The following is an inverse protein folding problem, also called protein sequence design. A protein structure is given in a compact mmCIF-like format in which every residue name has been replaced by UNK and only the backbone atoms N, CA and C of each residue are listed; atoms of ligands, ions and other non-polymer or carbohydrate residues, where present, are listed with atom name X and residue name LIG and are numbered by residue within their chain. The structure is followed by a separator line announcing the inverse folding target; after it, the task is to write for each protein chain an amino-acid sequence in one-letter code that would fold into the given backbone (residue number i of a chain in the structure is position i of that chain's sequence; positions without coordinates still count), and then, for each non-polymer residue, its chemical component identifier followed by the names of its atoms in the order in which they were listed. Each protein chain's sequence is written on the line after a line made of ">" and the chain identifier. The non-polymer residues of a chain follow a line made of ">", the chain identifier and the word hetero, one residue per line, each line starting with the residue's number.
data_IF_653440916435
#
_entry.id   IF_653440916435
#
_cell.length_a   1.000
_cell.length_b   1.000
_cell.length_c   1.000
_cell.angle_alpha   90.00
_cell.angle_beta   90.00
_cell.angle_gamma   90.00
#
_symmetry.space_group_name_H-M   'P 1'
#
loop_
_entity.id
_entity.type
_entity.pdbx_description
1 polymer ?
#
# COMPACT_ATOMS: atom_id res chain seq x y z
N UNK A 1 14.10 27.40 -11.18
CA UNK A 1 13.81 28.60 -10.16
C UNK A 1 15.01 27.49 -8.78
N UNK A 2 15.39 28.41 -8.33
CA UNK A 2 16.04 28.29 -6.75
C UNK A 2 14.86 29.81 -6.11
N UNK A 3 13.79 28.96 -5.81
CA UNK A 3 12.45 29.83 -4.74
C UNK A 3 13.11 30.48 -3.50
N UNK A 4 12.45 31.39 -2.99
CA UNK A 4 12.58 32.11 -2.29
C UNK A 4 11.42 31.14 -0.67
N UNK A 5 12.39 30.29 0.07
CA UNK A 5 12.32 29.76 1.44
C UNK A 5 10.99 29.92 1.51
N UNK A 6 9.20 29.18 1.64
CA UNK A 6 8.34 29.18 1.87
C UNK A 6 8.52 29.52 3.56
N UNK A 7 7.80 30.49 4.30
CA UNK A 7 7.61 30.95 5.17
C UNK A 7 7.30 29.77 6.11
N UNK A 8 7.69 29.92 7.20
CA UNK A 8 7.54 29.18 8.91
C UNK A 8 5.44 28.91 8.48
N UNK A 9 4.93 29.73 8.60
CA UNK A 9 3.28 29.92 8.59
C UNK A 9 2.68 28.73 7.09
N UNK A 10 3.66 29.31 5.60
CA UNK A 10 3.39 28.79 4.87
C UNK A 10 3.54 27.15 5.04
N UNK A 11 4.88 26.98 5.61
CA UNK A 11 5.03 25.34 5.30
C UNK A 11 4.17 24.20 7.22
N UNK A 12 3.74 25.31 7.90
CA UNK A 12 2.71 24.60 8.60
C UNK A 12 1.30 24.17 7.95
N UNK A 13 1.18 25.03 7.15
CA UNK A 13 -0.45 24.90 6.29
C UNK A 13 0.13 23.43 5.38
N UNK A 14 1.05 23.47 4.58
CA UNK A 14 1.76 22.46 4.16
C UNK A 14 1.77 20.64 5.09
N UNK A 15 2.31 21.45 6.05
CA UNK A 15 2.39 19.92 6.93
C UNK A 15 0.94 19.43 6.90
N UNK A 16 -0.23 20.34 7.39
CA UNK A 16 -1.55 20.07 8.16
C UNK A 16 -1.69 19.22 6.45
N UNK A 17 -1.75 19.78 5.29
CA UNK A 17 -2.48 19.04 4.19
C UNK A 17 -1.53 17.55 3.99
N UNK A 18 -0.42 17.57 4.27
CA UNK A 18 0.45 16.01 3.85
C UNK A 18 0.15 15.14 5.39
N UNK A 19 -0.53 16.23 6.33
CA UNK A 19 -0.92 14.83 7.56
C UNK A 19 -2.08 13.65 6.58
N UNK A 20 -2.85 14.72 6.15
CA UNK A 20 -3.83 13.91 5.74
C UNK A 20 -3.71 13.30 4.71
N UNK A 21 -2.88 13.54 3.56
CA UNK A 21 -1.98 12.43 2.92
C UNK A 21 -1.37 11.79 3.08
N UNK A 22 -0.44 11.49 4.13
CA UNK A 22 0.70 10.96 4.82
C UNK A 22 -0.39 9.62 5.47
N UNK A 23 -1.68 9.64 6.41
CA UNK A 23 -2.42 9.29 6.87
C UNK A 23 -3.28 8.17 5.63
N UNK A 24 -3.93 8.65 4.63
CA UNK A 24 -4.74 7.89 3.34
C UNK A 24 -3.54 7.30 2.99
N UNK A 25 -2.37 7.35 2.62
CA UNK A 25 -1.31 6.72 1.72
C UNK A 25 -0.73 5.27 3.04
N UNK A 26 -0.86 5.32 4.23
CA UNK A 26 -0.26 4.53 5.13
C UNK A 26 -1.10 2.67 4.75
N UNK A 27 -2.38 2.80 4.29
CA UNK A 27 -2.41 1.25 4.08
C UNK A 27 -2.78 1.19 2.31
N UNK A 28 -2.22 2.05 1.78
CA UNK A 28 -2.72 2.35 -0.08
C UNK A 28 -1.84 2.56 -0.41
N UNK A 29 -1.42 1.78 -1.82
CA UNK A 29 -0.29 1.71 -2.72
C UNK A 29 -0.51 3.26 -3.07
N UNK A 30 -1.80 3.42 -4.05
CA UNK A 30 -1.98 4.60 -4.60
C UNK A 30 -3.54 5.41 -4.30
N UNK A 31 -3.72 6.67 -4.17
CA UNK A 31 -4.48 7.30 -3.90
C UNK A 31 -6.09 7.22 -4.37
N UNK A 32 -6.10 5.94 -5.74
CA UNK A 32 -7.88 5.85 -5.79
C UNK A 32 -7.33 4.36 -6.49
N UNK A 33 -7.99 3.61 -6.31
CA UNK A 33 -7.81 2.20 -6.37
C UNK A 33 -6.35 1.98 -5.80
N UNK A 34 -5.96 0.74 -6.93
CA UNK A 34 -4.82 -0.47 -6.61
C UNK A 34 -3.98 0.23 -7.43
N UNK A 35 -4.05 1.52 -8.37
CA UNK A 35 -3.70 1.41 -9.13
C UNK A 35 -2.68 2.98 -9.69
N UNK A 36 -1.79 3.02 -10.57
CA UNK A 36 -1.66 4.74 -10.70
C UNK A 36 -3.18 5.45 -11.33
N UNK A 37 -3.39 6.31 -11.09
CA UNK A 37 -4.31 7.39 -11.76
C UNK A 37 -3.63 8.36 -12.05
N UNK A 38 -4.67 9.34 -12.64
CA UNK A 38 -4.47 10.86 -12.72
C UNK A 38 -3.75 11.48 -11.13
N UNK A 39 -4.77 11.09 -10.37
CA UNK A 39 -4.64 12.10 -9.04
C UNK A 39 -3.42 11.54 -8.46
N UNK A 40 -2.83 10.44 -8.82
CA UNK A 40 -1.48 10.27 -8.01
C UNK A 40 0.20 10.84 -9.09
N UNK A 41 -0.28 11.02 -10.25
CA UNK A 41 0.46 12.00 -10.71
C UNK A 41 0.49 13.72 -10.58
N UNK A 42 -0.73 14.12 -10.21
CA UNK A 42 -1.14 15.65 -10.30
C UNK A 42 -0.69 15.79 -8.83
N UNK A 43 -0.62 14.83 -7.91
CA UNK A 43 0.05 14.97 -6.42
C UNK A 43 0.78 14.62 -6.59
N UNK A 44 1.99 13.99 -7.69
CA UNK A 44 3.41 13.65 -7.01
C UNK A 44 4.30 14.61 -7.89
N UNK A 45 3.40 15.35 -8.67
CA UNK A 45 4.07 16.57 -9.54
C UNK A 45 3.75 18.02 -8.37
N UNK A 46 2.94 17.92 -8.00
CA UNK A 46 2.99 19.21 -6.24
C UNK A 46 4.04 18.93 -5.37
N UNK A 47 4.30 17.53 -5.17
CA UNK A 47 5.24 17.13 -4.16
C UNK A 47 6.61 17.60 -4.46
N UNK A 48 6.84 17.30 -5.85
CA UNK A 48 7.99 17.53 -6.53
C UNK A 48 8.13 19.09 -6.60
N UNK A 49 7.14 19.89 -6.83
CA UNK A 49 7.49 21.60 -6.92
C UNK A 49 7.60 21.83 -5.06
N UNK A 50 6.83 21.15 -4.09
CA UNK A 50 7.22 21.28 -2.42
C UNK A 50 9.03 21.02 -2.55
N UNK A 51 8.84 19.79 -3.06
CA UNK A 51 10.77 19.29 -3.13
C UNK A 51 12.18 20.07 -3.22
N UNK A 52 11.25 20.48 -4.59
CA UNK A 52 12.48 21.24 -5.11
C UNK A 52 12.55 23.21 -5.03
N UNK A 53 11.56 23.73 -4.95
CA UNK A 53 11.34 24.96 -4.75
C UNK A 53 11.60 25.35 -2.69
N UNK A 54 11.66 24.16 -2.07
CA UNK A 54 11.57 24.49 -0.64
C UNK A 54 13.05 23.86 -0.05
N UNK A 55 14.04 24.39 -0.31
CA UNK A 55 15.49 23.91 0.40
C UNK A 55 15.72 23.48 1.55
N UNK A 56 14.80 24.58 2.04
CA UNK A 56 15.39 24.53 3.95
C UNK A 56 14.20 23.21 4.33
N UNK A 57 13.18 23.36 3.57
CA UNK A 57 12.34 22.04 4.67
C UNK A 57 12.42 20.75 3.79
N UNK A 58 12.84 21.20 2.51
CA UNK A 58 12.59 19.48 1.31
C UNK A 58 12.98 18.50 2.67
N UNK A 59 14.47 18.09 2.93
CA UNK A 59 14.31 16.85 3.50
C UNK A 59 13.44 16.79 5.15
N UNK A 60 13.20 17.51 5.87
CA UNK A 60 12.47 17.87 6.70
C UNK A 60 11.10 17.29 6.73
N UNK A 61 10.48 17.51 5.28
CA UNK A 61 9.05 17.05 5.12
C UNK A 61 9.17 15.84 4.53
N UNK A 62 10.02 15.21 3.47
CA UNK A 62 10.08 14.08 2.72
C UNK A 62 10.10 12.67 4.08
N UNK A 63 11.14 12.95 5.11
CA UNK A 63 11.49 12.08 6.10
C UNK A 63 10.28 11.49 7.43
N UNK A 64 9.61 13.11 7.41
CA UNK A 64 8.21 13.10 8.38
C UNK A 64 6.88 12.38 7.87
N UNK A 65 7.05 12.72 6.19
CA UNK A 65 5.89 12.56 5.38
C UNK A 65 6.39 10.69 4.75
N UNK A 66 6.74 9.51 5.01
CA UNK A 66 6.94 8.84 4.29
C UNK A 66 5.97 8.05 3.23
N UNK A 67 4.65 8.15 3.69
CA UNK A 67 3.73 7.55 2.58
C UNK A 67 3.63 8.63 1.39
N UNK A 68 3.64 9.90 1.64
CA UNK A 68 3.54 10.40 0.39
C UNK A 68 5.01 10.35 0.08
N UNK A 69 6.21 10.45 0.55
CA UNK A 69 6.96 10.57 -0.25
C UNK A 69 7.39 9.07 -1.07
N UNK A 70 7.18 8.06 -0.45
CA UNK A 70 6.84 6.55 -1.37
C UNK A 70 5.85 6.98 -2.48
N UNK A 71 4.66 7.34 -2.28
CA UNK A 71 4.17 8.12 -3.57
C UNK A 71 4.33 8.69 -4.62
N UNK A 72 5.41 9.52 -4.51
CA UNK A 72 5.70 10.43 -4.75
C UNK A 72 7.25 9.84 -5.48
N UNK A 73 8.03 9.11 -5.05
CA UNK A 73 9.00 8.43 -5.70
C UNK A 73 8.17 6.98 -6.63
N UNK A 74 7.55 6.84 -6.31
CA UNK A 74 6.89 5.67 -7.25
C UNK A 74 6.45 6.38 -8.77
N UNK A 75 5.57 7.13 -8.57
CA UNK A 75 5.14 8.24 -9.48
C UNK A 75 7.22 8.56 -10.42
N UNK A 76 7.56 9.21 -9.79
CA UNK A 76 8.20 10.01 -9.69
C UNK A 76 9.60 9.51 -11.09
N UNK A 77 10.27 8.00 -10.76
CA UNK A 77 10.81 7.20 -11.18
C UNK A 77 10.40 6.18 -12.29
N UNK A 78 8.94 6.41 -12.47
CA UNK A 78 8.57 5.65 -13.63
C UNK A 78 9.48 5.92 -14.78
N UNK A 79 9.84 4.71 -15.55
CA UNK A 79 10.86 4.75 -17.03
C UNK A 79 10.21 6.13 -17.67
N UNK A 80 9.37 6.15 -18.06
CA UNK A 80 8.78 7.49 -19.14
C UNK A 80 9.19 8.76 -18.28
N UNK A 81 8.68 8.62 -17.18
CA UNK A 81 8.27 9.95 -16.81
C UNK A 81 9.95 10.46 -16.23
N UNK A 82 10.88 9.52 -16.11
CA UNK A 82 12.61 9.89 -16.15
C UNK A 82 12.81 10.62 -16.99
N UNK A 83 12.79 9.77 -18.33
CA UNK A 83 13.09 9.83 -19.64
C UNK A 83 13.06 11.10 -19.97
N UNK A 84 11.49 11.58 -20.36
CA UNK A 84 10.94 12.86 -20.31
C UNK A 84 11.57 14.25 -19.53
N UNK A 85 11.33 13.75 -18.42
CA UNK A 85 11.99 15.14 -17.42
C UNK A 85 13.29 15.58 -17.45
N UNK A 86 13.95 14.57 -17.56
CA UNK A 86 15.59 14.39 -17.05
C UNK A 86 16.18 15.38 -19.18
N UNK A 87 15.45 15.01 -19.82
CA UNK A 87 15.53 15.84 -20.97
C UNK A 87 15.66 17.36 -21.02
N UNK A 88 14.61 17.48 -20.03
CA UNK A 88 14.57 18.65 -19.63
C UNK A 88 15.50 19.46 -18.27
N UNK A 89 16.48 18.57 -18.04
CA UNK A 89 17.54 18.89 -16.81
C UNK A 89 16.63 18.69 -15.69
N UNK A 90 15.55 17.90 -15.60
CA UNK A 90 14.92 17.89 -13.99
C UNK A 90 15.36 16.98 -13.42
N UNK A 91 15.45 17.41 -11.62
CA UNK A 91 16.10 16.58 -11.28
C UNK A 91 14.74 16.30 -9.92
N UNK A 92 15.27 14.80 -9.47
CA UNK A 92 13.93 14.44 -8.62
C UNK A 92 14.39 14.39 -6.95
N UNK A 93 13.47 13.98 -5.87
CA UNK A 93 14.05 13.69 -4.48
C UNK A 93 13.86 15.25 -3.86
N UNK A 94 14.02 15.30 -2.93
CA UNK A 94 14.31 16.02 -1.67
C UNK A 94 15.42 16.78 -2.22
N UNK A 95 15.73 18.51 -1.64
CA UNK A 95 17.13 19.15 -2.36
C UNK A 95 17.48 19.41 -0.68
N UNK A 96 18.77 18.82 -0.75
CA UNK A 96 19.25 19.11 0.48
C UNK A 96 19.77 20.73 0.72
N UNK A 97 19.16 21.06 2.15
CA UNK A 97 19.68 22.74 2.39
C UNK A 97 21.51 22.71 2.56
N UNK A 98 21.74 24.05 1.58
CA UNK A 98 23.37 24.16 1.36
C UNK A 98 23.90 24.17 2.61
N UNK A 99 24.36 23.50 3.19
CA UNK A 99 25.45 23.67 4.57
C UNK A 99 25.96 24.87 4.46
N UNK A 100 25.95 26.38 5.25
CA UNK A 100 26.37 27.43 5.30
C UNK A 100 27.92 26.96 5.33
N UNK A 101 28.70 27.56 4.36
CA UNK A 101 30.59 27.25 4.66
C UNK A 101 30.92 27.70 5.58
N UNK A 102 30.73 26.59 6.92
CA UNK A 102 32.41 27.11 7.64
C UNK A 102 33.59 27.10 6.94
N UNK A 103 34.71 28.40 6.92
CA UNK A 103 36.03 28.50 6.21
C UNK A 103 36.71 26.92 6.04
N UNK A 104 37.19 26.74 5.16
CA UNK A 104 37.76 25.61 4.36
C UNK A 104 38.77 25.39 5.60
N UNK A 105 38.77 23.80 5.79
CA UNK A 105 40.58 23.17 6.34
C UNK A 105 40.48 22.04 5.53
N UNK A 106 41.88 22.28 4.47
CA UNK A 106 42.51 21.51 3.88
C UNK A 106 41.78 20.05 3.35
N UNK A 107 41.63 19.81 2.40
CA UNK A 107 41.59 18.15 1.34
C UNK A 107 42.84 17.65 2.09
N UNK A 108 42.47 15.91 2.40
CA UNK A 108 43.41 14.49 2.08
C UNK A 108 42.60 13.54 1.67
N UNK A 109 42.76 12.84 0.42
CA UNK A 109 42.54 12.44 -0.62
C UNK A 109 41.35 10.99 -0.30
N UNK A 110 40.83 10.74 -1.48
CA UNK A 110 39.78 9.35 -1.58
C UNK A 110 40.45 8.13 -1.07
N UNK A 111 39.65 7.06 -0.35
CA UNK A 111 39.57 5.80 -0.50
C UNK A 111 38.03 5.26 -0.74
N UNK A 112 38.10 4.81 -2.09
CA UNK A 112 36.91 3.85 -2.52
C UNK A 112 35.86 2.73 -1.42
N UNK A 113 35.21 3.12 -0.68
CA UNK A 113 34.15 1.79 -0.20
C UNK A 113 32.81 1.58 -0.84
N UNK A 114 33.05 0.47 -1.96
CA UNK A 114 31.46 -0.16 -2.04
C UNK A 114 30.25 -0.02 -1.59
N UNK A 115 29.50 -0.13 -2.55
CA UNK A 115 28.49 -0.77 -1.84
C UNK A 115 28.21 -0.66 -0.89
N UNK A 116 26.89 -0.35 0.66
CA UNK A 116 26.10 -0.11 1.10
C UNK A 116 24.30 -0.75 0.22
N UNK A 117 23.49 -1.80 0.12
CA UNK A 117 23.23 -2.33 1.23
C UNK A 117 22.58 -1.94 1.99
N UNK A 118 21.42 -0.83 2.11
CA UNK A 118 20.65 -0.52 3.30
C UNK A 118 19.77 -0.99 3.78
N UNK A 119 20.27 -2.34 4.56
CA UNK A 119 19.61 -3.39 5.38
C UNK A 119 20.08 -3.05 6.77
N UNK A 120 18.63 -1.78 7.23
CA UNK A 120 18.66 -0.70 8.42
C UNK A 120 17.43 -1.28 8.67
N UNK A 121 17.26 -2.41 9.60
CA UNK A 121 16.52 -2.84 10.86
C UNK A 121 15.38 -1.35 11.04
N UNK A 122 14.32 -2.94 10.49
CA UNK A 122 13.00 -2.07 11.17
C UNK A 122 13.28 -2.46 12.68
N UNK A 123 13.08 -1.66 13.66
CA UNK A 123 13.32 -1.71 15.09
C UNK A 123 11.63 -1.98 15.46
N UNK A 124 10.87 -2.77 14.92
CA UNK A 124 9.90 -3.33 15.74
C UNK A 124 10.75 -4.43 16.85
N UNK A 125 10.22 -4.25 18.12
CA UNK A 125 10.61 -5.47 19.02
C UNK A 125 10.53 -6.90 18.56
N UNK A 126 11.73 -7.42 18.13
CA UNK A 126 11.83 -8.50 17.70
C UNK A 126 10.96 -9.93 18.77
N UNK A 127 9.57 -9.77 18.71
CA UNK A 127 8.80 -10.41 19.24
C UNK A 127 9.34 -12.25 18.82
N UNK A 128 10.25 -12.70 19.60
CA UNK A 128 10.55 -14.19 19.31
C UNK A 128 9.44 -14.87 18.67
N UNK A 129 9.87 -15.18 17.14
CA UNK A 129 9.07 -15.72 16.25
C UNK A 129 8.71 -16.94 16.53
N UNK A 130 7.64 -17.37 17.66
CA UNK A 130 6.72 -18.74 17.77
C UNK A 130 6.84 -18.94 16.26
N UNK A 131 7.31 -20.17 16.19
CA UNK A 131 7.91 -20.44 14.72
C UNK A 131 6.03 -20.77 14.34
N UNK A 132 5.61 -20.15 13.28
CA UNK A 132 4.06 -20.68 12.62
C UNK A 132 4.05 -21.80 11.75
N UNK A 133 3.00 -22.04 12.58
CA UNK A 133 2.47 -23.86 12.11
C UNK A 133 2.69 -23.25 10.55
N UNK A 134 2.02 -22.26 10.00
CA UNK A 134 2.07 -22.22 8.39
C UNK A 134 2.96 -22.43 7.49
N UNK A 135 4.56 -22.08 8.80
CA UNK A 135 5.54 -22.48 8.11
C UNK A 135 6.06 -23.66 7.61
N UNK A 136 5.33 -24.79 8.47
CA UNK A 136 5.74 -26.09 8.52
C UNK A 136 4.99 -26.53 7.17
N UNK A 137 3.99 -26.07 6.58
CA UNK A 137 3.58 -26.77 5.32
C UNK A 137 3.86 -27.15 4.19
N UNK A 138 3.55 -28.11 3.68
CA UNK A 138 4.70 -28.33 2.25
C UNK A 138 4.62 -27.53 1.73
N UNK A 139 5.56 -27.46 0.72
CA UNK A 139 5.50 -26.40 0.00
C UNK A 139 4.32 -26.36 -1.04
N UNK A 140 4.03 -24.84 -1.78
CA UNK A 140 3.18 -24.91 -2.38
C UNK A 140 3.63 -24.18 -3.62
N UNK A 141 3.09 -24.76 -4.56
CA UNK A 141 3.17 -24.24 -6.40
C UNK A 141 3.12 -22.73 -6.62
N UNK A 142 2.06 -22.23 -5.49
CA UNK A 142 1.92 -20.70 -5.79
C UNK A 142 2.71 -19.90 -4.92
N UNK A 143 3.11 -18.77 -5.12
CA UNK A 143 4.24 -17.91 -4.77
C UNK A 143 3.26 -16.73 -4.38
N UNK A 144 2.53 -16.80 -3.16
CA UNK A 144 1.86 -15.49 -2.61
C UNK A 144 2.77 -14.40 -2.94
N UNK A 145 3.75 -14.10 -2.75
CA UNK A 145 4.55 -13.01 -2.82
C UNK A 145 4.48 -12.39 -4.43
N UNK A 146 5.11 -13.23 -5.29
CA UNK A 146 5.03 -13.08 -6.68
C UNK A 146 3.67 -12.65 -6.96
N UNK A 147 2.47 -13.54 -6.50
CA UNK A 147 1.25 -12.40 -6.90
C UNK A 147 1.19 -11.12 -6.62
N UNK A 148 1.10 -10.60 -5.23
CA UNK A 148 1.16 -9.53 -4.41
C UNK A 148 1.62 -8.37 -5.46
N UNK A 149 3.12 -8.60 -5.69
CA UNK A 149 4.41 -8.14 -6.52
C UNK A 149 3.03 -8.02 -8.18
N UNK A 150 3.03 -8.65 -8.55
CA UNK A 150 1.92 -8.95 -10.05
C UNK A 150 0.91 -8.14 -10.08
N UNK A 151 0.05 -8.42 -8.63
CA UNK A 151 -1.12 -7.54 -8.13
C UNK A 151 -0.95 -6.03 -8.18
N UNK A 152 0.56 -5.98 -7.59
CA UNK A 152 0.75 -4.55 -7.41
C UNK A 152 0.81 -3.54 -8.69
N UNK A 153 1.90 -4.11 -9.61
CA UNK A 153 2.62 -3.78 -10.61
C UNK A 153 2.11 -3.48 -12.24
N UNK A 154 1.17 -4.61 -12.47
CA UNK A 154 0.40 -5.22 -13.51
C UNK A 154 -0.78 -4.75 -13.95
N UNK A 155 -1.43 -4.35 -15.08
CA UNK A 155 -3.14 -4.84 -15.00
C UNK A 155 -4.05 -5.89 -13.83
N UNK A 156 -5.06 -5.03 -13.35
CA UNK A 156 -5.20 -6.63 -12.82
C UNK A 156 -6.60 -7.60 -13.52
N UNK A 157 -6.71 -7.09 -14.28
CA UNK A 157 -7.88 -7.57 -15.61
C UNK A 157 -7.38 -8.91 -16.01
N UNK A 158 -6.59 -7.74 -16.64
CA UNK A 158 -5.39 -8.64 -18.15
C UNK A 158 -4.37 -9.41 -17.23
N UNK A 159 -3.67 -9.45 -16.33
CA UNK A 159 -2.63 -9.65 -15.89
C UNK A 159 -2.99 -10.41 -14.86
N UNK A 160 -2.59 -9.86 -13.31
CA UNK A 160 -2.89 -10.37 -12.26
C UNK A 160 -3.69 -11.22 -12.01
N UNK A 161 -5.12 -11.06 -12.40
CA UNK A 161 -6.45 -11.71 -11.81
C UNK A 161 -6.16 -13.47 -12.62
N UNK A 162 -5.51 -13.13 -14.33
CA UNK A 162 -5.56 -14.69 -14.76
C UNK A 162 -3.91 -15.14 -14.50
N UNK A 163 -3.12 -14.47 -14.03
CA UNK A 163 -1.98 -14.84 -12.94
C UNK A 163 -2.50 -15.54 -11.93
N UNK A 164 -3.09 -15.36 -11.07
CA UNK A 164 -3.93 -15.76 -9.85
C UNK A 164 -4.61 -17.21 -10.48
N UNK A 165 -5.17 -17.42 -11.05
CA UNK A 165 -6.00 -18.63 -11.54
C UNK A 165 -5.32 -19.27 -12.15
N UNK A 166 -4.29 -18.96 -12.85
CA UNK A 166 -3.54 -19.79 -13.52
C UNK A 166 -2.43 -20.58 -12.60
N UNK A 167 -2.08 -20.00 -11.74
CA UNK A 167 -0.47 -20.43 -10.48
C UNK A 167 -1.58 -20.85 -9.14
N UNK A 168 -2.63 -20.73 -9.00
CA UNK A 168 -3.49 -21.16 -7.73
C UNK A 168 -3.17 -22.01 -7.48
N UNK A 169 -3.07 -22.98 -5.90
CA UNK A 169 -3.05 -24.20 -5.38
C UNK A 169 -3.40 -24.23 -4.66
N UNK A 170 -5.04 -24.88 -4.64
CA UNK A 170 -5.88 -25.10 -3.67
C UNK A 170 -5.71 -26.12 -3.05
N UNK A 171 -4.34 -26.98 -3.06
CA UNK A 171 -3.43 -27.77 -1.66
C UNK A 171 -3.06 -26.84 -0.89
N UNK A 172 -2.54 -26.07 -1.34
CA UNK A 172 -1.22 -24.68 -0.27
C UNK A 172 -1.91 -23.90 0.11
N UNK A 173 -3.50 -23.24 -0.55
CA UNK A 173 -4.23 -22.30 -0.18
C UNK A 173 -5.79 -22.22 -0.02
N UNK A 174 -6.35 -21.44 0.75
CA UNK A 174 -7.63 -21.48 0.69
C UNK A 174 -7.88 -20.05 0.19
N UNK A 175 -9.41 -19.35 -0.25
CA UNK A 175 -10.35 -18.60 -0.73
C UNK A 175 -11.18 -18.70 0.67
N UNK A 176 -11.28 -16.96 0.93
CA UNK A 176 -12.30 -16.68 1.46
C UNK A 176 -13.20 -15.39 1.07
N UNK A 177 -14.61 -15.76 0.83
CA UNK A 177 -15.48 -14.13 0.94
C UNK A 177 -15.59 -14.05 2.33
N UNK A 178 -15.51 -12.93 2.89
CA UNK A 178 -15.68 -12.35 4.16
C UNK A 178 -17.21 -11.11 3.94
N UNK A 179 -18.01 -10.62 4.96
CA UNK A 179 -18.91 -10.24 4.87
C UNK A 179 -19.16 -9.43 6.36
N UNK A 180 -18.84 -8.29 6.57
CA UNK A 180 -18.88 -8.08 8.06
C UNK A 180 -20.06 -8.08 8.57
N UNK A 181 -20.84 -8.13 10.02
CA UNK A 181 -21.78 -8.98 10.36
C UNK A 181 -22.44 -7.55 10.76
N UNK A 182 -22.06 -6.17 11.24
CA UNK A 182 -22.79 -5.44 11.68
C UNK A 182 -22.86 -4.13 10.42
N UNK A 183 -22.95 -4.74 9.61
CA UNK A 183 -23.62 -3.32 8.41
C UNK A 183 -24.45 -2.30 8.52
N UNK A 184 -25.33 -2.50 9.08
CA UNK A 184 -26.38 -1.80 9.55
C UNK A 184 -25.67 -0.31 10.71
N UNK A 185 -25.16 -1.07 11.08
CA UNK A 185 -24.52 0.39 12.28
C UNK A 185 -23.67 1.05 11.43
N UNK A 186 -23.66 1.05 9.93
CA UNK A 186 -22.36 1.32 9.26
C UNK A 186 -22.99 2.78 8.81
N UNK A 187 -22.73 3.63 9.39
CA UNK A 187 -23.72 5.15 9.22
C UNK A 187 -22.21 6.51 8.18
N UNK A 188 -21.27 6.31 8.49
CA UNK A 188 -20.25 6.62 7.72
C UNK A 188 -19.43 6.73 7.78
N UNK A 189 -19.28 6.71 5.86
CA UNK A 189 -17.55 5.26 5.17
C UNK A 189 -16.33 5.96 5.86
N UNK A 190 -15.97 6.62 6.29
CA UNK A 190 -14.96 7.48 6.64
C UNK A 190 -14.43 6.55 8.11
N UNK A 191 -15.63 6.27 8.69
CA UNK A 191 -15.38 5.71 10.58
C UNK A 191 -15.56 4.28 10.19
N UNK A 192 -16.48 3.65 9.14
CA UNK A 192 -16.19 2.30 7.98
C UNK A 192 -14.62 2.13 7.95
N UNK A 193 -13.94 3.26 7.07
CA UNK A 193 -12.98 2.70 6.22
C UNK A 193 -11.39 2.87 7.92
N UNK A 194 -11.96 3.41 8.75
CA UNK A 194 -11.02 3.56 9.98
C UNK A 194 -11.19 2.05 10.90
N UNK A 195 -12.52 1.70 10.66
CA UNK A 195 -12.50 0.07 11.21
C UNK A 195 -11.30 -0.77 10.68
N UNK A 196 -12.05 -0.71 9.56
CA UNK A 196 -11.49 -1.69 8.29
C UNK A 196 -9.37 -1.22 8.54
N UNK A 197 -9.25 -0.10 8.55
CA UNK A 197 -7.36 0.17 8.78
C UNK A 197 -7.00 -0.82 10.16
N UNK A 198 -7.81 0.09 11.09
CA UNK A 198 -7.54 -0.72 12.63
C UNK A 198 -7.05 -2.72 12.48
N UNK A 199 -8.38 -3.08 11.86
CA UNK A 199 -8.18 -4.05 12.00
C UNK A 199 -6.70 -4.80 10.60
N UNK A 200 -6.42 -4.63 9.58
CA UNK A 200 -5.76 -4.40 9.13
C UNK A 200 -4.22 -4.21 10.01
N UNK A 201 -4.35 -3.73 10.60
CA UNK A 201 -3.33 -3.33 11.67
C UNK A 201 -2.98 -4.41 12.99
N UNK A 202 -3.89 -4.85 13.30
CA UNK A 202 -4.01 -5.92 14.03
C UNK A 202 -3.50 -7.35 13.37
N UNK A 203 -4.14 -7.54 11.78
CA UNK A 203 -3.70 -8.76 11.39
C UNK A 203 -1.88 -8.44 10.60
N UNK A 204 -1.61 -7.58 10.22
CA UNK A 204 0.01 -7.53 10.18
C UNK A 204 1.28 -8.16 10.31
N UNK A 205 1.19 -9.09 11.59
CA UNK A 205 1.74 -10.32 11.41
C UNK A 205 1.46 -11.49 10.21
N UNK A 206 -0.06 -11.33 10.14
CA UNK A 206 0.13 -12.73 9.34
C UNK A 206 0.25 -12.65 7.96
N UNK A 207 0.51 -11.22 7.39
CA UNK A 207 0.68 -10.17 6.28
C UNK A 207 1.13 -11.58 5.35
N UNK A 208 2.78 -12.12 5.56
CA UNK A 208 3.43 -12.83 5.33
C UNK A 208 2.47 -14.60 4.33
N UNK A 209 1.43 -14.54 5.14
CA UNK A 209 0.60 -15.94 4.82
C UNK A 209 -0.97 -15.36 3.82
N UNK A 210 -0.86 -14.44 3.99
CA UNK A 210 -2.30 -13.80 4.04
C UNK A 210 -2.08 -12.56 2.83
N UNK A 211 -3.48 -12.55 1.39
CA UNK A 211 -3.68 -11.46 0.65
C UNK A 211 -4.84 -10.57 1.20
N UNK A 212 -5.72 -9.85 0.90
CA UNK A 212 -6.76 -9.60 1.07
C UNK A 212 -7.20 -8.57 0.28
N UNK A 213 -8.50 -8.24 0.11
CA UNK A 213 -9.38 -7.11 -0.75
C UNK A 213 -10.49 -6.73 0.19
N UNK A 214 -10.17 -5.49 0.87
CA UNK A 214 -11.96 -5.34 1.56
C UNK A 214 -12.65 -3.94 1.06
N UNK A 215 -13.49 -4.56 0.60
CA UNK A 215 -14.53 -3.18 -0.18
C UNK A 215 -15.44 -2.53 0.80
N UNK A 216 -15.85 -1.56 1.20
CA UNK A 216 -16.67 -0.77 1.25
C UNK A 216 -17.79 -0.10 0.00
N UNK A 217 -18.67 -1.34 0.06
CA UNK A 217 -19.45 -1.25 -1.22
C UNK A 217 -21.14 -0.50 -1.00
N UNK A 218 -22.03 0.28 -1.34
CA UNK A 218 -23.20 1.17 -1.03
C UNK A 218 -23.43 2.44 -0.95
N UNK A 219 -23.67 3.07 -0.06
CA UNK A 219 -24.21 4.89 -0.08
C UNK A 219 -23.69 5.11 1.04
N UNK A 220 -23.06 6.54 0.60
CA UNK A 220 -22.71 6.86 1.81
C UNK A 220 -23.18 6.73 3.27
N UNK A 221 -24.92 6.41 3.67
CA UNK A 221 -25.49 6.41 4.76
C UNK A 221 -25.47 5.03 5.21
N UNK A 222 -25.22 4.13 4.30
CA UNK A 222 -25.80 2.68 4.13
C UNK A 222 -24.84 1.79 3.52
N UNK A 223 -23.91 1.06 4.29
CA UNK A 223 -22.45 0.26 3.34
C UNK A 223 -22.52 -0.55 3.97
N UNK A 224 -22.15 -1.55 3.36
CA UNK A 224 -21.84 -3.07 3.26
C UNK A 224 -20.12 -3.08 3.41
N UNK A 225 -18.98 -3.44 4.44
CA UNK A 225 -18.08 -4.28 4.14
C UNK A 225 -18.16 -5.62 3.62
N UNK A 226 -17.72 -6.03 2.56
CA UNK A 226 -17.73 -7.00 1.87
C UNK A 226 -16.16 -7.28 1.69
N UNK A 227 -15.39 -8.44 1.53
CA UNK A 227 -14.07 -9.01 0.74
C UNK A 227 -13.74 -10.09 0.05
N UNK A 228 -12.60 -10.21 -0.07
CA UNK A 228 -12.38 -11.59 -0.93
C UNK A 228 -10.66 -11.85 0.23
N UNK A 229 -10.62 -13.03 0.43
CA UNK A 229 -8.88 -13.18 1.21
C UNK A 229 -8.71 -14.63 0.81
N UNK A 230 -7.62 -14.89 0.46
CA UNK A 230 -6.49 -16.01 0.08
C UNK A 230 -5.40 -16.16 1.02
N UNK A 231 -5.67 -17.01 2.28
CA UNK A 231 -4.81 -17.77 3.09
C UNK A 231 -4.20 -19.00 2.80
N UNK A 232 -2.51 -18.88 3.02
CA UNK A 232 -2.09 -20.29 3.23
C UNK A 232 -2.64 -21.24 4.25
N UNK A 233 -2.59 -22.09 3.96
CA UNK A 233 -3.25 -23.61 4.49
C UNK A 233 -4.37 -24.03 3.57
N UNK A 234 -4.81 -25.09 4.52
CA UNK A 234 -6.17 -25.23 4.15
C UNK A 234 -7.59 -24.93 5.41
N UNK A 235 -8.34 -23.97 4.59
CA UNK A 235 -9.49 -23.64 6.28
C UNK A 235 -8.31 -22.53 6.61
N UNK A 236 -9.50 -21.98 7.56
CA UNK A 236 -9.33 -20.66 8.13
C UNK A 236 -7.97 -20.90 8.97
N UNK A 237 -6.60 -19.98 8.85
CA UNK A 237 -5.54 -20.07 9.55
C UNK A 237 -6.15 -19.75 10.97
N UNK A 238 -5.41 -20.60 12.39
CA UNK A 238 -5.45 -19.99 13.42
C UNK A 238 -5.31 -18.39 14.04
N UNK A 239 -3.99 -18.23 13.01
CA UNK A 239 -3.25 -17.26 13.53
C UNK A 239 -4.34 -15.93 12.93
N UNK A 240 -5.12 -16.13 11.77
CA UNK A 240 -5.68 -15.60 11.74
C UNK A 240 -7.30 -15.14 12.28
N UNK A 241 -7.65 -16.55 12.86
CA UNK A 241 -8.72 -16.50 13.94
C UNK A 241 -8.57 -15.88 15.14
N UNK A 242 -7.55 -15.89 15.35
CA UNK A 242 -7.23 -15.23 16.66
C UNK A 242 -6.62 -13.53 16.87
N UNK A 243 -6.88 -13.10 15.58
CA UNK A 243 -6.63 -11.83 15.22
C UNK A 243 -8.34 -10.88 16.16
N UNK A 244 -8.01 -10.58 16.91
CA UNK A 244 -9.40 -9.19 17.50
C UNK A 244 -10.43 -8.91 16.15
N UNK A 245 -11.33 -8.81 16.18
CA UNK A 245 -12.21 -8.22 15.36
C UNK A 245 -12.54 -9.36 14.12
N UNK A 246 -11.85 -10.89 13.59
CA UNK A 246 -11.90 -11.38 12.74
C UNK A 246 -13.58 -12.23 12.52
N UNK A 247 -13.89 -12.22 13.94
CA UNK A 247 -15.10 -12.62 14.44
C UNK A 247 -16.01 -12.02 14.10
N UNK A 248 -16.03 -10.90 13.98
CA UNK A 248 -16.81 -10.02 13.46
C UNK A 248 -17.09 -10.01 11.56
N UNK A 249 -16.52 -10.82 11.46
CA UNK A 249 -17.03 -10.81 9.73
C UNK A 249 -17.69 -12.52 9.68
N UNK A 250 -18.59 -12.66 9.09
CA UNK A 250 -18.86 -14.12 8.38
C UNK A 250 -18.06 -14.15 7.10
N UNK A 251 -17.78 -15.70 7.42
CA UNK A 251 -16.40 -16.27 6.24
C UNK A 251 -17.04 -17.17 5.66
N UNK A 252 -17.25 -17.35 3.98
CA UNK A 252 -17.40 -18.48 3.50
C UNK A 252 -16.42 -18.92 2.40
N UNK A 253 -15.92 -19.92 2.81
CA UNK A 253 -14.64 -20.42 1.75
C UNK A 253 -15.07 -20.62 0.21
N UNK A 254 -14.48 -20.39 -0.23
CA UNK A 254 -14.33 -20.52 -1.78
C UNK A 254 -14.23 -21.91 -2.45
N UNK A 255 -14.91 -23.11 -2.55
CA UNK A 255 -14.46 -24.29 -3.09
C UNK A 255 -14.19 -23.90 -3.84
N UNK A 256 -14.45 -23.29 -4.83
CA UNK A 256 -13.80 -23.58 -6.40
C UNK A 256 -13.48 -22.25 -7.13
N UNK A 257 -12.13 -21.76 -7.09
CA UNK A 257 -11.95 -20.35 -7.28
C UNK A 257 -12.20 -20.13 -9.20
N UNK A 258 -12.39 -20.96 -10.05
CA UNK A 258 -12.58 -20.76 -11.07
C UNK A 258 -14.11 -20.67 -11.41
N UNK A 259 -14.94 -21.48 -10.59
CA UNK A 259 -16.29 -21.54 -10.75
C UNK A 259 -16.69 -19.72 -10.39
N UNK A 260 -16.02 -18.98 -9.64
CA UNK A 260 -15.94 -17.76 -9.06
C UNK A 260 -14.99 -16.37 -9.72
N UNK A 261 -14.30 -16.97 -11.06
CA UNK A 261 -13.42 -16.62 -11.67
C UNK A 261 -13.92 -14.70 -11.79
N UNK A 262 -15.08 -14.84 -12.21
CA UNK A 262 -15.77 -13.13 -12.36
C UNK A 262 -15.80 -12.66 -11.15
N UNK A 263 -16.59 -13.03 -9.96
CA UNK A 263 -16.48 -12.34 -8.94
C UNK A 263 -15.11 -11.98 -8.30
N UNK A 264 -14.48 -13.14 -8.25
CA UNK A 264 -12.95 -12.86 -7.84
C UNK A 264 -12.11 -11.34 -8.26
N UNK A 265 -12.31 -11.44 -9.95
CA UNK A 265 -11.80 -10.75 -11.02
C UNK A 265 -12.23 -9.49 -10.47
N UNK A 266 -13.54 -9.25 -10.38
CA UNK A 266 -14.56 -7.72 -10.08
C UNK A 266 -13.62 -7.10 -8.28
N UNK A 267 -13.60 -8.36 -7.73
CA UNK A 267 -13.24 -7.81 -6.41
C UNK A 267 -11.89 -7.37 -6.36
N UNK A 268 -10.86 -8.19 -7.24
CA UNK A 268 -9.55 -7.89 -7.41
C UNK A 268 -9.15 -6.44 -7.82
N UNK A 269 -10.25 -6.00 -9.32
CA UNK A 269 -10.50 -4.91 -9.49
C UNK A 269 -10.35 -3.55 -9.11
N UNK A 270 -11.88 -4.06 -7.87
CA UNK A 270 -12.72 -2.88 -7.15
C UNK A 270 -13.54 -2.82 -8.13
N UNK A 271 -14.21 -2.83 -9.42
CA UNK A 271 -15.32 -2.57 -10.33
C UNK A 271 -15.67 -4.07 -10.94
N UNK A 272 -16.81 -4.32 -11.29
CA UNK A 272 -17.68 -5.07 -11.98
C UNK A 272 -18.71 -5.57 -11.66
N UNK A 273 -19.70 -5.75 -12.64
CA UNK A 273 -20.94 -6.51 -12.83
C UNK A 273 -21.73 -7.25 -10.88
N UNK A 274 -20.22 -8.04 -10.70
CA UNK A 274 -20.83 -8.93 -9.65
C UNK A 274 -20.43 -8.18 -7.87
N UNK A 275 -19.97 -7.01 -8.31
CA UNK A 275 -20.06 -6.71 -6.73
C UNK A 275 -21.81 -5.50 -6.62
N UNK A 276 -22.39 -6.26 -6.17
CA UNK A 276 -24.08 -5.70 -6.15
C UNK A 276 -24.24 -4.53 -5.69
N UNK A 277 -23.29 -3.38 -5.32
CA UNK A 277 -23.17 -1.74 -5.20
C UNK A 277 -21.98 -1.48 -5.62
N UNK A 278 -22.28 -0.34 -5.38
CA UNK A 278 -21.62 1.05 -6.04
C UNK A 278 -20.38 0.85 -4.82
N UNK A 279 -18.85 0.86 -5.19
CA UNK A 279 -17.56 0.94 -4.32
C UNK A 279 -17.41 2.13 -3.96
N UNK A 280 -17.38 2.29 -2.81
CA UNK A 280 -16.92 3.78 -1.90
C UNK A 280 -15.58 3.93 -1.92
N UNK A 281 -15.07 3.22 -1.45
CA UNK A 281 -13.24 2.75 -0.71
C UNK A 281 -13.30 1.76 -1.00
N UNK A 282 -12.35 1.45 -0.85
CA UNK A 282 -11.38 -0.15 -0.35
C UNK A 282 -10.12 -0.21 -0.03
N UNK A 283 -9.63 -1.31 0.09
CA UNK A 283 -7.92 -1.31 0.74
C UNK A 283 -7.60 -3.02 0.56
N UNK A 284 -6.31 -3.21 0.49
CA UNK A 284 -5.49 -4.19 -0.02
C UNK A 284 -4.44 -4.90 0.89
N UNK A 285 -4.85 -5.60 1.54
CA UNK A 285 -3.83 -6.51 2.31
C UNK A 285 -2.86 -7.32 1.89
N UNK A 286 -1.25 -6.64 1.57
CA UNK A 286 -0.83 -7.59 1.11
C UNK A 286 0.53 -7.12 2.05
#
# INVERSE_FOLDING_TARGET
>A
MHGIPASEQTVASLEESLSGLELWLETRTFLVGERLTIADIAIAFSLQFCYRTNPTHSERLAKKFRNAYRLYNTVMQQPKTVEVLQQWGATFGPIKAPKEAKPAAAKKPAAEKKKKDDDEEDDTPKEVKKKNPLDDLPPSSFDLDSFKREYSNTDTRTVAAPYLFSHFDAAGFTCFWCKYKYNDENKVPFMTANLCRGWFQRMEHTRKYAFGVALIIGEEKQHDIVGLWVFRGKGMPEIVTDVVDTENFDWTEIKDINAEKEKITDYLCWEGPTIGRPVLEGRTFK
#
